data_IF_237429783075
#
_entry.id   IF_237429783075
#
_cell.length_a   1.000
_cell.length_b   1.000
_cell.length_c   1.000
_cell.angle_alpha   90.00
_cell.angle_beta   90.00
_cell.angle_gamma   90.00
#
_symmetry.space_group_name_H-M   'P 1'
#
loop_
_entity.id
_entity.type
_entity.pdbx_description
1 polymer ?
#
# COMPACT_ATOMS: atom_id res chain seq x y z
N UNK A 1 8.87 12.14 -3.16
CA UNK A 1 8.68 10.86 -2.18
C UNK A 1 7.83 9.74 -2.95
N UNK A 2 8.28 8.38 -2.47
CA UNK A 2 7.49 7.34 -3.30
C UNK A 2 6.02 7.21 -2.61
N UNK A 3 4.76 6.89 -3.26
CA UNK A 3 3.76 5.90 -2.40
C UNK A 3 4.22 4.43 -1.81
N UNK A 4 3.81 4.47 -0.69
CA UNK A 4 4.24 3.28 -0.07
C UNK A 4 2.41 2.75 0.06
N UNK A 5 2.02 1.20 0.14
CA UNK A 5 1.08 0.96 0.36
C UNK A 5 1.34 0.42 1.51
N UNK A 6 0.09 0.85 2.47
CA UNK A 6 0.28 0.48 4.02
C UNK A 6 -1.05 -0.72 4.32
N UNK A 7 -0.67 -2.25 4.67
CA UNK A 7 -1.78 -2.97 5.14
C UNK A 7 -1.77 -3.32 6.87
N UNK A 8 -2.84 -2.64 7.45
CA UNK A 8 -2.83 -2.71 8.77
C UNK A 8 -3.50 -4.27 8.61
N UNK A 9 -3.40 -5.46 9.28
CA UNK A 9 -4.29 -7.05 9.63
C UNK A 9 -4.23 -6.73 11.05
N UNK A 10 -5.28 -7.64 11.66
CA UNK A 10 -5.89 -7.76 13.19
C UNK A 10 -5.82 -9.36 13.13
N UNK A 11 -5.33 -10.34 13.56
CA UNK A 11 -5.71 -11.76 14.21
C UNK A 11 -6.33 -11.78 15.56
N UNK A 12 -7.44 -12.25 15.60
CA UNK A 12 -8.19 -12.10 16.59
C UNK A 12 -9.56 -11.21 16.31
N UNK A 13 -10.22 -10.84 17.30
CA UNK A 13 -11.38 -10.49 17.85
C UNK A 13 -11.01 -8.79 17.35
N UNK A 14 -11.95 -7.99 17.49
CA UNK A 14 -11.41 -6.51 17.39
C UNK A 14 -11.33 -5.56 18.43
N UNK A 15 -12.23 -6.33 19.43
CA UNK A 15 -11.98 -5.97 20.86
C UNK A 15 -10.95 -6.60 21.42
N UNK A 16 -10.27 -7.65 21.35
CA UNK A 16 -9.48 -8.69 21.65
C UNK A 16 -8.31 -9.15 20.59
N UNK A 17 -7.50 -8.12 19.99
CA UNK A 17 -6.67 -9.03 18.91
C UNK A 17 -4.91 -9.26 20.05
N UNK A 18 -5.26 -10.74 19.14
CA UNK A 18 -4.27 -11.25 19.13
C UNK A 18 -2.65 -11.39 18.65
N UNK A 19 -2.67 -10.62 17.77
CA UNK A 19 -1.69 -10.20 17.34
C UNK A 19 -2.16 -9.20 16.08
N UNK A 20 -0.91 -8.14 15.85
CA UNK A 20 -1.17 -7.37 14.64
C UNK A 20 -0.27 -7.36 13.59
N UNK A 21 -0.20 -7.15 12.70
CA UNK A 21 0.91 -7.39 11.53
C UNK A 21 0.47 -6.52 10.40
N UNK A 22 1.49 -5.20 10.24
CA UNK A 22 1.51 -4.22 9.58
C UNK A 22 2.64 -4.69 8.10
N UNK A 23 2.29 -4.14 6.98
CA UNK A 23 2.61 -5.19 5.83
C UNK A 23 3.01 -3.28 5.16
N UNK A 24 4.04 -3.35 4.43
CA UNK A 24 4.39 -2.14 3.69
C UNK A 24 4.75 -2.77 2.15
N UNK A 25 4.40 -2.14 1.27
CA UNK A 25 4.38 -2.81 -0.10
C UNK A 25 4.60 -1.33 -0.68
N UNK A 26 5.03 -1.71 -2.23
CA UNK A 26 5.65 -0.27 -3.54
C UNK A 26 5.00 -1.13 -5.09
N UNK A 27 4.25 -0.25 -5.25
CA UNK A 27 3.94 -0.38 -6.83
C UNK A 27 5.11 -0.38 -7.90
N UNK A 28 6.20 0.45 -7.24
CA UNK A 28 7.34 0.57 -8.62
C UNK A 28 8.02 -0.28 -8.20
N UNK A 29 8.12 -1.16 -6.85
CA UNK A 29 9.36 -1.99 -6.67
C UNK A 29 8.47 -3.38 -6.20
N UNK A 30 8.44 -4.85 -6.73
CA UNK A 30 7.12 -5.76 -6.68
C UNK A 30 8.13 -6.63 -5.09
N UNK A 31 9.48 -6.53 -5.07
CA UNK A 31 9.79 -7.16 -4.09
C UNK A 31 10.03 -6.14 -3.10
N UNK A 32 9.81 -5.01 -2.66
CA UNK A 32 9.70 -4.49 -1.64
C UNK A 32 8.21 -4.78 -0.85
N UNK A 33 8.24 -5.88 0.25
CA UNK A 33 7.73 -6.20 0.99
C UNK A 33 8.14 -6.54 2.25
N UNK A 34 7.44 -5.82 3.49
CA UNK A 34 8.23 -5.42 4.86
C UNK A 34 6.99 -5.55 5.73
N UNK A 35 7.31 -6.41 6.59
CA UNK A 35 6.66 -6.54 7.79
C UNK A 35 6.65 -6.67 8.78
N UNK A 36 6.02 -5.30 9.95
CA UNK A 36 6.51 -5.15 11.47
C UNK A 36 4.95 -6.41 11.64
N UNK A 37 5.34 -7.57 12.54
CA UNK A 37 4.55 -8.26 13.22
C UNK A 37 4.72 -7.84 14.97
N UNK A 38 3.45 -7.84 15.67
CA UNK A 38 3.68 -7.83 16.96
C UNK A 38 2.34 -8.30 17.41
N UNK A 39 2.96 -9.32 18.58
CA UNK A 39 1.80 -9.83 19.66
C UNK A 39 1.37 -9.24 21.04
N UNK A 40 0.90 -9.34 22.02
CA UNK A 40 0.88 -8.62 23.43
C UNK A 40 2.07 -9.33 23.84
N UNK A 41 2.94 -10.03 23.59
CA UNK A 41 4.32 -10.16 24.69
C UNK A 41 5.26 -9.08 24.22
N UNK A 42 5.49 -9.01 22.99
CA UNK A 42 6.45 -8.10 21.75
C UNK A 42 6.34 -6.62 21.99
N UNK A 43 4.41 -6.61 21.96
CA UNK A 43 4.70 -5.28 22.55
C UNK A 43 4.70 -4.40 23.84
N UNK A 44 5.31 -5.32 24.83
CA UNK A 44 5.32 -4.80 26.02
C UNK A 44 6.84 -3.58 26.23
N UNK A 45 7.51 -4.78 25.23
CA UNK A 45 8.90 -4.20 24.84
C UNK A 45 8.73 -3.02 23.99
N UNK A 46 7.59 -2.85 23.21
CA UNK A 46 7.34 -1.62 22.59
C UNK A 46 6.36 -0.35 23.41
N UNK A 47 5.82 -0.73 24.08
CA UNK A 47 5.41 0.21 25.26
C UNK A 47 6.52 0.76 26.17
N UNK A 48 7.07 -0.19 26.98
CA UNK A 48 8.39 0.14 27.52
C UNK A 48 9.72 1.32 26.88
N UNK A 49 9.86 0.71 25.72
CA UNK A 49 10.90 1.21 25.09
C UNK A 49 10.40 2.84 24.31
N UNK A 50 9.34 2.53 24.36
CA UNK A 50 8.78 4.19 23.27
C UNK A 50 7.98 4.82 24.58
N UNK A 51 7.85 4.32 25.56
CA UNK A 51 6.80 4.95 26.86
C UNK A 51 5.45 5.29 26.34
N UNK A 52 5.13 4.52 25.80
CA UNK A 52 3.47 4.48 25.18
C UNK A 52 2.42 4.57 26.40
N UNK A 53 1.71 4.90 26.56
CA UNK A 53 0.46 4.93 27.64
C UNK A 53 -0.90 4.11 27.41
N UNK A 54 -0.80 3.61 25.73
CA UNK A 54 -2.13 3.23 25.87
C UNK A 54 -1.77 1.19 25.54
N UNK A 55 -2.80 0.57 25.60
CA UNK A 55 -2.59 -0.83 25.91
C UNK A 55 -2.29 -1.28 24.59
N UNK A 56 -2.14 -3.10 24.52
CA UNK A 56 -2.16 -3.39 23.21
C UNK A 56 -3.12 -3.58 22.47
N UNK A 57 -4.39 -4.05 22.90
CA UNK A 57 -6.05 -3.47 22.32
C UNK A 57 -5.97 -2.15 21.12
N UNK A 58 -5.48 -1.33 21.81
CA UNK A 58 -5.30 0.16 21.64
C UNK A 58 -4.43 0.48 20.33
N UNK A 59 -3.09 -0.57 20.41
CA UNK A 59 -2.35 -0.21 19.46
C UNK A 59 -2.95 -0.45 17.52
N UNK A 60 -3.00 -1.26 17.45
CA UNK A 60 -3.80 -1.06 15.65
C UNK A 60 -4.47 0.34 15.71
N UNK A 61 -5.39 0.44 16.71
CA UNK A 61 -5.67 2.10 16.61
C UNK A 61 -4.86 3.40 16.53
N UNK A 62 -4.08 3.01 17.05
CA UNK A 62 -3.03 4.35 17.06
C UNK A 62 -2.48 4.26 15.98
N UNK A 63 -1.50 2.92 15.40
CA UNK A 63 -0.96 2.63 14.29
C UNK A 63 -2.09 3.49 13.13
N UNK A 64 -2.98 2.86 12.50
CA UNK A 64 -4.13 3.56 11.88
C UNK A 64 -4.45 5.36 11.95
N UNK A 65 -4.49 5.91 13.08
CA UNK A 65 -4.37 7.33 13.07
C UNK A 65 -3.34 7.70 12.70
N UNK A 66 -1.89 7.65 13.16
CA UNK A 66 -0.91 7.91 12.64
C UNK A 66 -0.43 8.06 11.15
N UNK A 67 -1.38 7.12 10.21
CA UNK A 67 -0.98 7.05 9.04
C UNK A 67 -2.02 7.91 8.52
N UNK A 68 -3.19 7.81 9.31
CA UNK A 68 -4.11 8.76 8.58
C UNK A 68 -3.70 9.88 8.93
N UNK A 69 -2.85 10.73 9.96
CA UNK A 69 -2.41 12.12 10.04
C UNK A 69 -1.36 12.07 9.15
N UNK A 70 -0.53 11.64 8.77
CA UNK A 70 0.56 11.16 8.08
C UNK A 70 -0.27 11.40 6.22
N UNK A 71 -1.73 11.09 5.74
CA UNK A 71 -2.14 11.35 4.83
C UNK A 71 -3.04 12.63 4.51
N UNK A 72 -3.59 13.04 5.84
CA UNK A 72 -4.36 14.65 5.95
C UNK A 72 -3.63 15.79 5.89
N UNK A 73 -2.66 15.69 6.93
CA UNK A 73 -1.78 16.95 7.26
C UNK A 73 -0.24 16.55 7.20
N UNK A 74 0.36 16.43 5.91
CA UNK A 74 1.35 16.09 5.98
C UNK A 74 2.49 17.25 5.91
N UNK A 75 2.49 18.65 5.91
CA UNK A 75 3.37 19.63 6.43
C UNK A 75 3.46 19.02 8.03
N UNK A 76 2.80 18.74 8.85
CA UNK A 76 2.81 18.52 10.63
C UNK A 76 3.05 17.35 10.95
N UNK A 77 2.63 16.40 10.19
CA UNK A 77 2.99 14.55 10.26
C UNK A 77 3.64 14.03 8.92
N UNK A 78 4.55 13.61 9.40
CA UNK A 78 5.63 12.73 8.18
C UNK A 78 5.79 11.22 8.72
N UNK A 79 5.74 10.26 7.81
CA UNK A 79 6.36 8.68 8.07
C UNK A 79 7.26 8.66 7.16
N UNK A 80 8.86 8.76 8.13
CA UNK A 80 10.13 8.73 7.41
C UNK A 80 10.29 7.17 7.61
N UNK A 81 10.67 6.44 6.59
CA UNK A 81 11.26 4.58 6.53
C UNK A 81 12.60 4.83 6.07
N UNK A 82 13.50 4.47 7.51
CA UNK A 82 14.88 4.26 7.52
C UNK A 82 14.88 2.58 7.03
N UNK A 83 15.38 2.48 5.89
CA UNK A 83 16.60 1.28 5.61
C UNK A 83 17.69 1.05 5.74
N UNK A 84 17.74 0.11 6.83
CA UNK A 84 19.19 -0.07 7.12
C UNK A 84 20.26 -1.10 5.97
N UNK A 85 21.46 -0.83 6.08
CA UNK A 85 21.85 -1.76 5.20
C UNK A 85 21.95 -3.81 5.24
N UNK A 86 21.16 -4.36 6.72
CA UNK A 86 21.43 -5.13 7.00
C UNK A 86 20.16 -5.65 6.75
N UNK A 87 19.40 -5.19 6.34
CA UNK A 87 18.01 -5.53 5.71
C UNK A 87 16.95 -4.73 6.38
N UNK A 88 16.68 -4.78 7.44
CA UNK A 88 15.96 -4.19 8.61
C UNK A 88 15.52 -2.96 8.46
N UNK A 89 14.33 -2.38 8.55
CA UNK A 89 13.47 -1.27 8.07
C UNK A 89 13.25 -0.68 9.12
N UNK A 90 13.11 0.82 9.80
CA UNK A 90 12.45 1.31 10.99
C UNK A 90 11.30 2.75 10.21
N UNK A 91 10.34 2.28 10.80
CA UNK A 91 8.93 3.63 10.03
C UNK A 91 9.03 4.27 11.20
N UNK A 92 9.54 5.64 11.51
CA UNK A 92 9.41 7.09 12.24
C UNK A 92 7.94 7.72 12.06
N UNK A 93 7.08 7.83 13.10
CA UNK A 93 6.10 8.79 12.99
C UNK A 93 6.39 10.09 13.33
N UNK A 94 6.97 11.11 12.23
CA UNK A 94 7.47 12.39 13.06
C UNK A 94 6.30 13.28 13.09
N UNK A 95 6.17 14.35 13.92
CA UNK A 95 5.14 15.50 14.31
C UNK A 95 6.42 16.27 14.19
N UNK A 96 6.32 17.83 13.02
CA UNK A 96 6.97 18.76 12.62
C UNK A 96 6.02 20.31 13.40
N UNK A 97 6.44 20.58 15.13
CA UNK A 97 6.40 21.52 15.80
C UNK A 97 6.81 23.07 15.75
N UNK A 98 7.00 22.86 14.76
CA UNK A 98 7.46 24.08 14.30
C UNK A 98 9.03 24.59 13.79
N UNK A 99 9.51 24.52 15.41
CA UNK A 99 10.89 24.78 16.04
C UNK A 99 11.61 23.37 16.27
N UNK A 100 10.52 22.18 16.16
CA UNK A 100 11.46 20.57 16.76
C UNK A 100 10.65 19.74 16.19
N UNK A 101 11.18 18.61 15.43
CA UNK A 101 10.69 17.20 15.00
C UNK A 101 10.24 16.47 16.98
N UNK A 102 9.09 15.79 16.75
CA UNK A 102 9.06 15.21 17.86
C UNK A 102 8.75 13.55 16.99
N UNK A 103 9.63 12.56 17.43
CA UNK A 103 8.59 11.20 16.90
C UNK A 103 7.84 10.97 17.98
N UNK A 104 6.72 10.78 17.36
CA UNK A 104 5.83 10.07 18.28
C UNK A 104 5.74 8.61 18.37
N UNK A 105 6.31 7.63 17.33
CA UNK A 105 6.12 6.56 17.50
C UNK A 105 7.00 6.11 16.59
N UNK A 106 7.55 4.59 16.60
CA UNK A 106 8.49 4.11 15.92
C UNK A 106 8.22 2.66 15.87
N UNK A 107 8.13 2.11 15.04
CA UNK A 107 8.01 0.24 14.45
C UNK A 107 9.35 0.12 13.34
N UNK A 108 9.94 -1.16 13.54
CA UNK A 108 10.51 -1.94 13.51
C UNK A 108 9.79 -2.83 12.12
N UNK A 109 10.72 -3.01 10.76
CA UNK A 109 9.92 -3.59 9.88
C UNK A 109 11.27 -4.78 9.42
N UNK A 110 10.72 -5.98 9.06
CA UNK A 110 11.53 -6.77 8.88
C UNK A 110 11.17 -7.02 6.92
N UNK A 111 12.60 -7.24 5.95
CA UNK A 111 12.01 -8.06 4.67
C UNK A 111 11.38 -9.40 4.80
N UNK A 112 10.23 -9.49 4.37
CA UNK A 112 9.46 -10.86 4.02
C UNK A 112 10.89 -11.93 3.43
N UNK A 113 10.66 -12.90 3.56
CA UNK A 113 11.58 -14.16 3.38
C UNK A 113 11.15 -14.18 1.45
N UNK A 114 11.52 -14.55 0.65
CA UNK A 114 11.80 -14.64 -0.59
C UNK A 114 10.14 -15.28 -1.12
N UNK A 115 10.16 -16.69 -0.59
CA UNK A 115 9.00 -17.26 -0.51
C UNK A 115 7.68 -16.27 -0.66
N UNK A 116 7.44 -15.64 0.09
CA UNK A 116 6.33 -15.03 1.06
C UNK A 116 6.29 -13.41 -0.61
N UNK A 117 7.69 -13.09 -0.15
CA UNK A 117 7.25 -12.22 -1.97
C UNK A 117 7.15 -12.32 -2.98
N UNK A 118 7.25 -13.42 -3.28
CA UNK A 118 7.23 -14.47 -4.36
C UNK A 118 5.38 -14.77 -4.55
N UNK A 119 4.87 -15.27 -3.66
CA UNK A 119 3.54 -15.30 -3.28
C UNK A 119 2.79 -14.16 -3.64
N UNK A 120 3.65 -12.68 -2.78
CA UNK A 120 2.58 -11.80 -2.98
C UNK A 120 2.61 -11.51 -3.94
N UNK A 121 3.69 -11.43 -5.06
CA UNK A 121 3.90 -10.58 -6.37
C UNK A 121 2.57 -11.39 -6.83
N UNK A 122 2.85 -12.59 -6.87
CA UNK A 122 1.92 -13.69 -7.65
C UNK A 122 -0.09 -13.04 -7.76
N UNK A 123 0.18 -13.29 -6.22
CA UNK A 123 -1.30 -12.40 -5.42
C UNK A 123 -1.52 -11.56 -6.32
N UNK A 124 -0.54 -10.55 -6.26
CA UNK A 124 -1.19 -8.81 -7.23
C UNK A 124 -1.16 -8.96 -8.23
N UNK A 125 -0.10 -9.88 -9.20
CA UNK A 125 -0.56 -10.29 -10.71
C UNK A 125 -1.66 -10.40 -10.94
N UNK A 126 -2.45 -11.63 -10.06
CA UNK A 126 -3.64 -12.66 -10.80
C UNK A 126 -4.66 -11.21 -10.18
N UNK A 127 -4.92 -10.40 -9.28
CA UNK A 127 -5.36 -9.69 -8.37
C UNK A 127 -5.86 -8.39 -9.74
N UNK A 128 -4.73 -7.49 -10.49
CA UNK A 128 -4.86 -7.04 -11.48
C UNK A 128 -5.23 -7.50 -12.48
N UNK A 129 -4.78 -8.65 -13.39
CA UNK A 129 -4.96 -9.97 -14.19
C UNK A 129 -6.43 -9.59 -14.24
N UNK A 130 -7.16 -10.25 -13.34
CA UNK A 130 -8.50 -10.39 -12.89
C UNK A 130 -9.30 -9.38 -13.03
N UNK A 131 -8.97 -8.41 -12.57
CA UNK A 131 -9.58 -6.74 -12.45
C UNK A 131 -9.72 -5.87 -14.46
N UNK A 132 -8.65 -6.48 -14.99
CA UNK A 132 -8.21 -5.76 -16.36
C UNK A 132 -9.43 -7.17 -17.22
N UNK A 133 -9.73 -8.50 -17.01
CA UNK A 133 -10.29 -9.08 -17.30
C UNK A 133 -11.91 -8.87 -17.11
N UNK A 134 -12.57 -8.57 -16.36
CA UNK A 134 -13.73 -8.04 -15.77
C UNK A 134 -13.76 -6.71 -16.51
N UNK A 135 -12.78 -6.03 -16.01
CA UNK A 135 -13.40 -4.21 -16.88
C UNK A 135 -13.10 -4.07 -18.45
N UNK A 136 -12.37 -4.69 -19.27
CA UNK A 136 -12.55 -5.48 -20.61
C UNK A 136 -13.86 -6.01 -21.07
N UNK A 137 -14.47 -6.83 -20.10
CA UNK A 137 -15.68 -7.28 -20.56
C UNK A 137 -16.99 -6.68 -20.63
N UNK A 138 -16.90 -5.82 -19.17
CA UNK A 138 -18.05 -4.14 -19.18
C UNK A 138 -17.36 -3.92 -20.38
N UNK A 139 -16.34 -3.16 -20.97
CA UNK A 139 -16.31 -2.08 -21.73
C UNK A 139 -17.09 -3.08 -23.28
N UNK A 140 -16.39 -4.33 -23.35
CA UNK A 140 -17.24 -4.74 -24.44
C UNK A 140 -19.07 -5.04 -24.23
N UNK A 141 -19.36 -5.13 -23.41
CA UNK A 141 -20.67 -5.26 -23.61
C UNK A 141 -21.62 -3.99 -23.51
N UNK A 142 -20.86 -2.64 -23.14
CA UNK A 142 -21.30 -1.36 -23.42
C UNK A 142 -20.95 -1.17 -24.71
N UNK A 143 -20.02 -1.25 -25.35
CA UNK A 143 -19.12 -1.34 -26.68
C UNK A 143 -20.61 -2.14 -27.68
N UNK A 144 -21.17 -3.17 -27.10
CA UNK A 144 -21.99 -3.88 -27.95
C UNK A 144 -23.51 -3.19 -28.20
N UNK A 145 -23.72 -3.28 -26.46
CA UNK A 145 -24.92 -2.10 -26.54
C UNK A 145 -25.41 -0.41 -27.23
N UNK A 146 -23.97 -0.03 -27.96
CA UNK A 146 -24.05 1.24 -27.75
C UNK A 146 -23.73 1.10 -29.58
N UNK A 147 -23.48 0.06 -29.99
CA UNK A 147 -23.59 -0.22 -31.56
C UNK A 147 -25.08 -0.49 -32.07
N UNK A 148 -25.92 -1.29 -30.97
CA UNK A 148 -27.00 -1.50 -31.31
C UNK A 148 -28.02 -0.36 -30.86
N UNK A 149 -27.88 0.30 -30.07
CA UNK A 149 -28.84 1.90 -29.81
C UNK A 149 -28.41 2.90 -30.72
N UNK A 150 -27.08 2.88 -30.79
CA UNK A 150 -26.75 4.30 -31.11
C UNK A 150 -25.42 4.68 -32.04
N UNK A 151 -25.69 3.52 -33.36
CA UNK A 151 -24.16 3.48 -33.74
C UNK A 151 -23.68 4.60 -34.13
N UNK A 152 -24.31 6.08 -34.21
CA UNK A 152 -23.98 7.19 -34.64
C UNK A 152 -23.08 7.83 -33.42
N UNK A 153 -23.18 7.77 -32.66
CA UNK A 153 -22.36 7.93 -31.24
C UNK A 153 -20.81 7.02 -31.43
N UNK A 154 -20.97 5.74 -31.21
CA UNK A 154 -20.11 5.03 -31.59
C UNK A 154 -18.83 5.28 -32.72
N UNK A 155 -19.27 5.53 -33.91
CA UNK A 155 -18.37 6.24 -34.74
C UNK A 155 -17.75 7.59 -34.60
N UNK A 156 -18.38 8.32 -33.89
CA UNK A 156 -17.82 9.40 -32.71
C UNK A 156 -17.08 9.12 -32.06
N UNK A 157 -16.89 8.46 -31.35
CA UNK A 157 -16.18 7.34 -30.03
C UNK A 157 -15.24 7.34 -31.08
N UNK A 158 -15.38 6.54 -31.95
CA UNK A 158 -13.95 6.03 -32.61
C UNK A 158 -12.95 6.65 -33.24
N UNK A 159 -13.56 7.79 -33.81
CA UNK A 159 -12.65 8.55 -33.98
C UNK A 159 -12.03 9.89 -33.73
N UNK A 160 -12.37 10.01 -31.96
CA UNK A 160 -12.00 10.81 -30.73
C UNK A 160 -10.70 9.94 -30.39
N UNK A 161 -11.21 8.67 -30.36
CA UNK A 161 -10.22 7.61 -29.50
C UNK A 161 -8.93 7.37 -30.26
N UNK A 162 -8.81 7.91 -31.42
CA UNK A 162 -8.04 7.35 -32.41
C UNK A 162 -6.82 8.44 -32.83
N UNK A 163 -7.57 9.20 -32.11
CA UNK A 163 -6.32 10.75 -32.08
C UNK A 163 -5.69 10.94 -30.75
N UNK A 164 -5.71 9.63 -29.73
CA UNK A 164 -5.00 9.98 -28.83
C UNK A 164 -4.15 9.51 -29.47
N UNK A 165 -2.39 10.15 -29.34
CA UNK A 165 -1.14 9.04 -29.42
C UNK A 165 -1.28 7.83 -28.72
N UNK A 166 -1.08 6.70 -29.69
CA UNK A 166 -0.60 5.30 -29.19
C UNK A 166 0.65 5.39 -28.22
N UNK A 167 0.58 5.02 -26.90
CA UNK A 167 2.20 5.26 -26.30
C UNK A 167 2.69 3.88 -26.83
N UNK A 168 3.70 4.29 -27.92
CA UNK A 168 4.24 3.11 -28.39
C UNK A 168 4.87 1.50 -27.62
N UNK A 169 4.31 0.38 -27.94
CA UNK A 169 5.20 -0.88 -27.69
C UNK A 169 6.91 -0.93 -27.73
N UNK A 170 7.42 -0.86 -26.59
CA UNK A 170 8.95 -1.22 -26.86
C UNK A 170 9.20 -2.54 -27.66
N UNK A 171 9.92 -2.20 -29.16
CA UNK A 171 10.61 -3.59 -29.91
C UNK A 171 11.85 -4.10 -29.17
N UNK A 172 11.87 -4.82 -28.22
CA UNK A 172 13.57 -5.46 -28.10
C UNK A 172 13.40 -6.02 -29.67
N UNK A 173 14.63 -5.02 -30.07
CA UNK A 173 15.44 -5.63 -30.65
C UNK A 173 17.11 -5.80 -30.34
N UNK A 174 17.42 -7.80 -30.54
CA UNK A 174 18.24 -7.75 -30.05
C UNK A 174 19.43 -7.78 -31.21
N UNK A 175 20.91 -7.31 -30.61
CA UNK A 175 22.21 -7.14 -31.91
C UNK A 175 23.08 -7.25 -30.64
#
# INVERSE_FOLDING_TARGET
MEPIHVKILIKGEENTPRAVRVELTSEANLFFHYVHYTDKASYQTIQETQRLMVDFNEYPAVLGRMLCRCMKEPQSYMAVLVMQKNGPARLDFIQNIEYKFLELLSCNFCPSPEEIVRKHITYRYNLIKGRMAMMQARLADVNAIVKVKNPSLLLHIQRVTSRLPHHRKFSTTSA
#
